data_IF_062921214418
#
_entry.id   IF_062921214418
#
_cell.length_a   1.000
_cell.length_b   1.000
_cell.length_c   1.000
_cell.angle_alpha   90.00
_cell.angle_beta   90.00
_cell.angle_gamma   90.00
#
_symmetry.space_group_name_H-M   'P 1'
#
loop_
_entity.id
_entity.type
_entity.pdbx_description
1 polymer ?
#
# COMPACT_ATOMS: atom_id res chain seq x y z
N UNK A 1 -44.96 9.19 17.61
CA UNK A 1 -43.89 9.50 18.16
C UNK A 1 -42.67 8.47 17.95
N UNK A 2 -41.72 9.68 18.52
CA UNK A 2 -40.70 9.30 17.35
C UNK A 2 -39.66 7.93 18.17
N UNK A 3 -38.96 7.02 17.53
CA UNK A 3 -38.16 5.79 17.70
C UNK A 3 -37.15 5.78 18.71
N UNK A 4 -36.49 7.43 18.81
CA UNK A 4 -35.79 7.99 19.65
C UNK A 4 -35.52 7.96 21.01
N UNK A 5 -37.70 7.83 21.61
CA UNK A 5 -37.78 8.19 22.90
C UNK A 5 -38.00 6.63 23.41
N UNK A 6 -37.94 5.75 22.53
CA UNK A 6 -38.83 4.41 23.16
C UNK A 6 -36.93 3.83 23.43
N UNK A 7 -35.97 3.89 22.16
CA UNK A 7 -34.43 3.23 22.64
C UNK A 7 -34.15 3.97 23.73
N UNK A 8 -34.27 5.40 24.43
CA UNK A 8 -33.79 6.18 25.31
C UNK A 8 -33.91 5.29 26.22
N UNK A 9 -35.47 5.05 26.93
CA UNK A 9 -36.34 4.26 27.68
C UNK A 9 -36.05 2.86 27.94
N UNK A 10 -35.80 2.16 27.10
CA UNK A 10 -35.22 0.90 27.21
C UNK A 10 -33.95 0.55 27.92
N UNK A 11 -32.75 1.58 26.72
CA UNK A 11 -31.32 1.24 27.35
C UNK A 11 -31.20 2.03 28.75
N UNK A 12 -32.35 2.77 29.17
CA UNK A 12 -31.99 3.19 30.66
C UNK A 12 -32.38 2.09 31.58
N UNK A 13 -33.59 1.52 31.37
CA UNK A 13 -33.97 0.11 31.99
C UNK A 13 -32.56 -1.38 31.98
N UNK A 14 -31.92 -0.88 30.90
CA UNK A 14 -31.00 -1.80 30.75
C UNK A 14 -29.71 -1.51 31.59
N UNK A 15 -28.93 -0.21 31.45
CA UNK A 15 -28.20 0.36 32.28
C UNK A 15 -28.52 0.02 34.08
N UNK A 16 -29.39 0.15 34.51
CA UNK A 16 -29.95 -0.13 35.91
C UNK A 16 -29.53 -1.92 36.16
N UNK A 17 -29.07 -2.62 34.86
CA UNK A 17 -28.67 -3.94 35.15
C UNK A 17 -27.11 -3.74 34.01
N UNK A 18 -26.41 -4.00 34.33
CA UNK A 18 -24.76 -3.74 34.06
C UNK A 18 -24.02 -5.24 33.89
N UNK A 19 -24.85 -6.10 34.49
CA UNK A 19 -24.40 -8.08 33.79
C UNK A 19 -25.37 -8.11 33.14
N UNK A 20 -27.04 -7.82 32.85
CA UNK A 20 -27.74 -7.84 31.78
C UNK A 20 -27.45 -7.04 30.02
N UNK A 21 -26.79 -5.86 30.74
CA UNK A 21 -26.32 -4.98 29.61
C UNK A 21 -25.25 -5.88 29.11
N UNK A 22 -24.13 -6.38 29.70
CA UNK A 22 -22.88 -7.11 29.31
C UNK A 22 -23.58 -8.10 28.63
N UNK A 23 -24.16 -9.21 28.91
CA UNK A 23 -24.57 -10.12 28.03
C UNK A 23 -25.31 -10.07 26.66
N UNK A 24 -25.82 -8.61 26.84
CA UNK A 24 -26.72 -7.98 25.31
C UNK A 24 -25.57 -7.47 24.14
N UNK A 25 -24.30 -6.76 24.74
CA UNK A 25 -23.27 -6.20 24.16
C UNK A 25 -22.51 -7.65 23.34
N UNK A 26 -22.37 -8.49 24.32
CA UNK A 26 -21.41 -9.53 23.83
C UNK A 26 -22.02 -10.48 22.95
N UNK A 27 -23.56 -10.61 22.85
CA UNK A 27 -24.18 -11.00 21.09
C UNK A 27 -24.30 -9.80 20.31
N UNK A 28 -23.63 -8.73 20.54
CA UNK A 28 -24.08 -7.49 19.21
C UNK A 28 -22.46 -8.11 18.77
N UNK A 29 -22.60 -6.97 17.33
CA UNK A 29 -21.01 -6.79 16.86
C UNK A 29 -20.60 -5.82 18.02
N UNK A 30 -19.17 -5.37 17.90
CA UNK A 30 -18.49 -4.58 18.45
C UNK A 30 -18.32 -3.05 17.61
N UNK A 31 -18.40 -3.06 16.39
CA UNK A 31 -19.07 -1.81 15.74
C UNK A 31 -20.17 -1.09 16.36
N UNK A 32 -21.37 -1.61 16.76
CA UNK A 32 -22.62 -0.94 16.90
C UNK A 32 -22.39 -0.21 18.30
N UNK A 33 -22.20 -1.07 19.33
CA UNK A 33 -21.51 -0.38 20.56
C UNK A 33 -20.52 0.66 21.06
N UNK A 34 -19.32 0.39 20.20
CA UNK A 34 -18.84 1.43 20.16
C UNK A 34 -19.40 3.25 19.40
N UNK A 35 -20.19 2.99 18.87
CA UNK A 35 -21.24 4.03 18.93
C UNK A 35 -22.52 4.54 19.49
N UNK A 36 -22.86 3.43 20.01
CA UNK A 36 -23.48 3.68 21.20
C UNK A 36 -22.80 4.77 22.52
N UNK A 37 -21.54 4.23 22.81
CA UNK A 37 -20.56 4.80 23.70
C UNK A 37 -20.25 6.03 23.50
N UNK A 38 -20.11 6.57 21.82
CA UNK A 38 -20.17 7.73 21.38
C UNK A 38 -21.21 8.56 21.36
N UNK A 39 -22.40 8.25 21.53
CA UNK A 39 -23.76 8.63 20.68
C UNK A 39 -23.62 8.90 22.63
N UNK A 40 -23.69 8.90 23.72
CA UNK A 40 -23.94 10.04 24.92
C UNK A 40 -23.43 9.41 25.79
N UNK A 41 -22.96 10.49 27.33
CA UNK A 41 -22.16 10.32 28.53
C UNK A 41 -22.63 9.18 29.50
N UNK A 42 -23.70 8.68 29.08
CA UNK A 42 -24.07 8.06 30.36
C UNK A 42 -24.20 6.85 29.44
N UNK A 43 -24.44 6.47 28.12
CA UNK A 43 -23.89 4.95 27.46
C UNK A 43 -22.78 4.99 27.44
N UNK A 44 -21.79 5.87 27.15
CA UNK A 44 -20.33 5.71 27.37
C UNK A 44 -20.32 5.42 29.00
N UNK A 45 -20.32 5.82 30.19
CA UNK A 45 -20.04 5.64 32.04
C UNK A 45 -20.58 3.93 31.88
N UNK A 46 -22.00 3.70 31.12
CA UNK A 46 -22.78 2.45 31.01
C UNK A 46 -21.60 1.19 30.61
N UNK A 47 -21.15 1.51 29.11
CA UNK A 47 -20.24 0.61 28.47
C UNK A 47 -19.08 0.58 29.82
N UNK A 48 -18.58 1.38 29.94
CA UNK A 48 -17.34 1.39 30.77
C UNK A 48 -17.31 0.41 31.75
N UNK A 49 -18.42 0.54 32.48
CA UNK A 49 -18.81 -0.21 33.58
C UNK A 49 -19.14 -1.87 33.49
N UNK A 50 -19.90 -1.91 32.05
CA UNK A 50 -20.40 -3.26 31.20
C UNK A 50 -19.14 -4.04 31.03
N UNK A 51 -17.96 -3.18 30.87
CA UNK A 51 -16.27 -3.59 29.65
C UNK A 51 -15.51 -4.90 30.77
N UNK A 52 -15.67 -4.75 31.93
CA UNK A 52 -14.73 -5.79 32.75
C UNK A 52 -15.69 -6.96 32.68
N UNK A 53 -17.02 -6.82 32.79
CA UNK A 53 -17.89 -7.98 32.90
C UNK A 53 -18.01 -8.99 31.97
N UNK A 54 -18.40 -7.71 30.52
CA UNK A 54 -18.10 -9.24 29.05
C UNK A 54 -16.96 -9.10 29.34
N UNK A 55 -15.67 -8.54 29.23
CA UNK A 55 -14.51 -9.58 29.08
C UNK A 55 -14.42 -10.60 30.26
N UNK A 56 -14.61 -10.83 31.09
CA UNK A 56 -14.52 -12.04 32.18
C UNK A 56 -16.02 -13.23 31.63
N UNK A 57 -16.25 -12.61 30.93
CA UNK A 57 -17.64 -13.40 30.03
C UNK A 57 -16.56 -14.31 29.17
N UNK A 58 -16.53 -13.53 27.97
CA UNK A 58 -15.45 -14.03 27.22
C UNK A 58 -14.61 -14.64 26.72
N UNK A 59 -13.88 -14.19 28.33
CA UNK A 59 -12.16 -15.22 28.45
C UNK A 59 -12.41 -16.26 29.29
N UNK A 60 -13.66 -16.69 29.63
CA UNK A 60 -14.36 -18.30 31.01
C UNK A 60 -14.69 -18.87 29.43
N UNK A 61 -15.51 -18.31 27.62
CA UNK A 61 -16.00 -19.25 27.21
C UNK A 61 -14.69 -19.66 26.36
N UNK A 62 -15.30 -20.74 25.05
CA UNK A 62 -14.27 -20.96 24.76
C UNK A 62 -13.35 -19.95 23.11
N UNK A 63 -14.33 -18.73 23.04
CA UNK A 63 -13.62 -17.94 22.31
C UNK A 63 -12.77 -17.22 22.97
N UNK A 64 -12.66 -17.40 24.45
CA UNK A 64 -11.36 -17.19 25.00
C UNK A 64 -10.03 -17.85 25.29
N UNK A 65 -10.60 -19.05 24.42
CA UNK A 65 -9.18 -20.28 24.98
C UNK A 65 -8.79 -20.10 23.13
N UNK A 66 -9.57 -19.94 22.25
CA UNK A 66 -9.30 -19.41 21.07
C UNK A 66 -8.06 -18.50 20.99
N UNK A 67 -7.40 -19.07 19.68
CA UNK A 67 -5.92 -18.16 19.47
C UNK A 67 -6.66 -16.78 18.90
N UNK A 68 -5.87 -15.76 19.08
CA UNK A 68 -6.13 -14.26 18.31
C UNK A 68 -6.45 -14.73 16.80
N UNK A 69 -5.43 -15.30 16.16
CA UNK A 69 -5.26 -15.41 14.85
C UNK A 69 -6.60 -16.33 14.11
N UNK A 70 -7.01 -17.16 15.17
CA UNK A 70 -8.05 -18.38 15.08
C UNK A 70 -9.49 -16.57 15.22
N UNK A 71 -9.64 -16.33 15.89
CA UNK A 71 -10.65 -15.39 15.67
C UNK A 71 -10.59 -14.26 15.22
N UNK A 72 -9.45 -14.05 14.54
CA UNK A 72 -9.47 -12.91 13.20
C UNK A 72 -9.90 -13.95 12.05
N UNK A 73 -9.37 -14.85 11.91
CA UNK A 73 -9.80 -15.61 10.41
C UNK A 73 -11.10 -15.55 10.84
N UNK A 74 -12.04 -16.30 11.66
CA UNK A 74 -13.62 -16.71 12.24
C UNK A 74 -14.17 -15.15 12.28
N UNK A 75 -14.06 -13.99 12.16
CA UNK A 75 -14.19 -12.58 11.96
C UNK A 75 -14.82 -12.28 13.44
N UNK A 76 -14.16 -12.87 14.28
CA UNK A 76 -15.14 -12.93 15.75
C UNK A 76 -14.11 -11.63 16.34
N UNK A 77 -15.19 -10.56 15.99
CA UNK A 77 -14.39 -9.37 16.71
C UNK A 77 -14.66 -9.39 18.11
N UNK A 78 -15.37 -9.47 18.94
CA UNK A 78 -15.76 -9.42 19.81
C UNK A 78 -14.97 -10.22 20.97
N UNK A 79 -14.80 -11.83 20.26
CA UNK A 79 -13.37 -12.37 20.84
C UNK A 79 -12.07 -12.17 20.90
N UNK A 80 -11.85 -11.49 19.73
CA UNK A 80 -10.45 -10.88 19.44
C UNK A 80 -10.44 -9.83 20.36
N UNK A 81 -11.27 -8.61 20.45
CA UNK A 81 -11.05 -7.82 21.31
C UNK A 81 -10.84 -8.15 22.89
N UNK A 82 -11.29 -9.18 23.46
CA UNK A 82 -11.50 -9.91 24.83
C UNK A 82 -10.01 -10.21 24.81
N UNK A 83 -9.87 -10.74 24.19
CA UNK A 83 -7.89 -11.74 24.26
C UNK A 83 -6.53 -10.56 24.14
N UNK A 84 -6.97 -9.88 23.24
CA UNK A 84 -6.43 -8.46 22.92
C UNK A 84 -5.78 -7.66 24.09
N UNK A 85 -7.37 -6.85 24.67
CA UNK A 85 -7.04 -6.54 26.31
C UNK A 85 -6.70 -7.12 26.99
N UNK A 86 -6.68 -8.08 27.19
CA UNK A 86 -6.31 -9.46 27.92
C UNK A 86 -4.51 -9.51 27.82
N UNK A 87 -4.11 -9.60 26.61
CA UNK A 87 -2.86 -9.61 26.35
C UNK A 87 -2.24 -8.47 26.88
N UNK A 88 -2.80 -6.82 25.84
CA UNK A 88 -2.21 -5.89 26.30
C UNK A 88 -1.81 -5.50 27.73
N UNK A 89 -2.92 -6.14 28.84
CA UNK A 89 -2.54 -5.72 30.15
C UNK A 89 -1.50 -6.57 30.64
N UNK A 90 -1.44 -7.94 30.43
CA UNK A 90 -0.62 -9.02 30.62
C UNK A 90 1.03 -8.44 30.27
N UNK A 91 1.10 -8.01 28.67
CA UNK A 91 2.42 -8.43 28.26
C UNK A 91 2.04 -6.94 27.29
N UNK A 92 2.04 -5.65 26.96
CA UNK A 92 2.19 -4.70 26.31
C UNK A 92 3.14 -4.31 25.01
N UNK A 93 4.36 -5.28 25.17
CA UNK A 93 5.74 -4.77 24.42
C UNK A 93 5.64 -5.69 22.86
N UNK A 94 5.28 -6.77 22.74
CA UNK A 94 5.39 -7.83 21.37
C UNK A 94 3.93 -7.49 20.91
N UNK A 95 4.59 -7.35 19.07
CA UNK A 95 3.51 -6.94 18.27
C UNK A 95 3.23 -8.60 18.00
N UNK A 96 1.73 -9.04 17.74
CA UNK A 96 1.60 -10.11 17.71
C UNK A 96 1.49 -10.81 16.10
N UNK A 97 2.04 -11.69 15.94
CA UNK A 97 2.64 -12.09 14.79
C UNK A 97 2.01 -13.58 14.80
N UNK A 98 2.01 -14.04 13.67
CA UNK A 98 1.29 -15.66 13.12
C UNK A 98 2.42 -16.46 13.23
N UNK A 99 2.89 -17.79 14.28
CA UNK A 99 3.97 -18.28 14.31
C UNK A 99 4.31 -18.69 12.57
N UNK A 100 3.41 -19.34 11.61
CA UNK A 100 3.89 -20.11 11.07
C UNK A 100 4.22 -19.00 9.69
N UNK A 101 3.44 -18.36 9.64
CA UNK A 101 3.34 -17.02 8.02
C UNK A 101 4.17 -15.61 8.71
N UNK A 102 4.42 -15.16 9.78
CA UNK A 102 4.91 -14.13 10.52
C UNK A 102 3.44 -12.93 10.22
N UNK A 103 2.39 -13.23 9.66
CA UNK A 103 1.31 -12.17 9.54
C UNK A 103 0.97 -11.74 10.75
N UNK A 104 0.93 -10.76 10.53
CA UNK A 104 0.15 -9.41 11.57
C UNK A 104 -1.45 -9.79 11.01
N UNK A 105 -2.24 -9.40 12.41
CA UNK A 105 -3.56 -9.38 12.34
C UNK A 105 -4.30 -9.19 11.48
N UNK A 106 -3.31 -7.73 10.60
CA UNK A 106 -4.21 -7.32 9.59
C UNK A 106 -3.65 -7.93 8.24
N UNK A 107 -2.49 -8.51 8.38
CA UNK A 107 -2.39 -9.90 7.16
C UNK A 107 -3.48 -10.60 6.87
N UNK A 108 -4.06 -11.18 8.11
CA UNK A 108 -4.46 -12.02 8.01
C UNK A 108 -6.36 -11.57 7.66
N UNK A 109 -6.72 -10.72 8.73
CA UNK A 109 -8.03 -9.76 8.17
C UNK A 109 -8.07 -9.19 6.53
N UNK A 110 -6.99 -9.15 6.34
CA UNK A 110 -6.69 -8.81 4.58
C UNK A 110 -7.34 -9.93 3.73
N UNK A 111 -6.43 -11.17 4.29
CA UNK A 111 -6.70 -12.25 3.39
C UNK A 111 -8.21 -12.66 3.75
N UNK A 112 -8.58 -12.89 4.76
CA UNK A 112 -9.39 -13.06 5.10
C UNK A 112 -11.45 -12.32 4.33
N UNK A 113 -10.60 -11.28 4.06
CA UNK A 113 -11.88 -9.78 3.52
C UNK A 113 -11.50 -10.53 1.88
N UNK A 114 -10.82 -10.89 1.66
CA UNK A 114 -10.13 -11.06 0.06
C UNK A 114 -11.53 -11.58 -0.71
N UNK A 115 -11.64 -12.91 0.48
CA UNK A 115 -12.91 -14.12 -0.28
C UNK A 115 -14.40 -12.97 -0.25
N UNK A 116 -14.52 -11.99 -1.50
CA UNK A 116 -15.76 -11.89 -2.08
C UNK A 116 -16.62 -11.84 -1.04
N UNK A 117 -17.03 -11.30 0.07
CA UNK A 117 -18.14 -11.00 1.14
C UNK A 117 -18.01 -9.46 1.49
N UNK A 118 -19.10 -9.37 2.64
CA UNK A 118 -19.30 -7.79 2.80
C UNK A 118 -17.88 -7.75 3.75
N UNK A 119 -17.24 -6.50 3.63
CA UNK A 119 -15.89 -6.25 4.12
C UNK A 119 -17.06 -6.01 6.00
N UNK A 120 -16.85 -7.00 6.59
CA UNK A 120 -17.63 -7.00 8.04
C UNK A 120 -16.16 -6.51 8.82
N UNK A 121 -17.33 -5.83 10.34
CA UNK A 121 -16.53 -5.10 11.35
C UNK A 121 -15.29 -5.06 11.55
N UNK A 122 -14.34 -6.84 11.18
CA UNK A 122 -12.87 -6.69 11.65
C UNK A 122 -12.27 -5.48 11.34
N UNK A 123 -12.37 -5.47 9.61
CA UNK A 123 -10.82 -4.62 8.98
C UNK A 123 -11.41 -3.12 9.43
N UNK A 124 -12.57 -2.20 9.31
CA UNK A 124 -12.76 -1.08 10.22
C UNK A 124 -12.13 -0.86 11.03
N UNK A 125 -12.42 -2.17 12.37
CA UNK A 125 -12.21 -1.97 13.68
C UNK A 125 -11.08 -2.12 13.91
N UNK A 126 -9.96 -2.71 13.63
CA UNK A 126 -8.54 -3.05 13.60
C UNK A 126 -7.93 -2.05 13.02
N UNK A 127 -8.17 -1.16 12.00
CA UNK A 127 -7.91 0.39 11.70
C UNK A 127 -8.23 1.08 12.49
N UNK A 128 -9.39 1.25 13.74
CA UNK A 128 -9.33 2.33 13.73
C UNK A 128 -8.92 2.48 15.08
N UNK A 129 -7.75 1.15 15.42
CA UNK A 129 -6.98 1.40 16.53
C UNK A 129 -5.66 1.92 16.53
N UNK A 130 -5.34 2.31 17.48
CA UNK A 130 -3.76 3.21 17.71
C UNK A 130 -2.57 2.56 17.14
N UNK A 131 -2.66 0.68 17.17
CA UNK A 131 -1.50 0.18 16.51
C UNK A 131 -1.69 -0.34 15.53
N UNK A 132 -2.96 0.35 14.54
CA UNK A 132 -3.16 0.48 13.33
C UNK A 132 -2.26 0.08 11.96
N UNK A 133 -1.28 1.64 12.40
CA UNK A 133 -0.19 2.36 11.71
C UNK A 133 0.52 1.49 11.32
N UNK A 134 1.31 0.54 12.76
CA UNK A 134 2.81 -0.01 13.40
C UNK A 134 1.93 -1.42 12.49
N UNK A 135 0.87 -2.32 12.52
CA UNK A 135 0.73 -3.24 12.11
C UNK A 135 0.04 -3.21 10.56
N UNK A 136 -0.18 -1.69 10.06
CA UNK A 136 -0.28 -1.60 8.19
C UNK A 136 1.59 -1.83 7.69
N UNK A 137 2.81 -1.45 8.40
CA UNK A 137 3.56 -1.14 8.14
C UNK A 137 4.71 -2.67 8.20
N UNK A 138 4.09 -3.56 9.54
CA UNK A 138 4.69 -4.80 9.25
C UNK A 138 4.90 -5.69 8.35
N UNK A 139 5.99 -5.88 7.91
CA UNK A 139 6.27 -7.23 7.06
C UNK A 139 5.96 -8.76 7.78
N UNK A 140 4.76 -9.66 6.46
CA UNK A 140 5.21 -10.98 6.93
C UNK A 140 6.29 -11.60 6.22
N UNK A 141 6.63 -13.12 6.93
CA UNK A 141 7.51 -13.96 6.26
C UNK A 141 8.33 -13.84 4.77
N UNK A 142 6.55 -13.66 3.97
CA UNK A 142 7.56 -13.28 2.52
C UNK A 142 7.65 -12.40 2.23
N UNK A 143 7.99 -11.19 3.57
CA UNK A 143 8.35 -9.50 3.34
C UNK A 143 7.40 -8.69 2.75
N UNK A 144 6.06 -9.29 2.76
CA UNK A 144 4.81 -8.33 2.67
C UNK A 144 4.17 -7.65 3.71
N UNK A 145 3.78 -6.22 2.72
CA UNK A 145 3.17 -5.79 3.75
C UNK A 145 1.83 -5.51 3.85
N UNK A 146 0.63 -5.10 4.69
CA UNK A 146 -0.61 -5.01 4.48
C UNK A 146 -1.17 -4.64 3.15
N UNK A 147 -0.68 -3.81 2.20
CA UNK A 147 -1.09 -3.28 0.32
C UNK A 147 -0.73 -4.74 -0.56
N UNK A 148 0.32 -4.78 0.11
CA UNK A 148 0.76 -6.20 -0.92
C UNK A 148 -0.08 -7.19 -1.15
N UNK A 149 -1.38 -7.70 0.39
CA UNK A 149 -2.42 -8.59 1.06
C UNK A 149 -3.55 -7.91 0.06
N UNK A 150 -3.42 -6.78 0.57
CA UNK A 150 -4.79 -6.05 -0.50
C UNK A 150 -4.78 -6.17 -2.21
N UNK A 151 -3.08 -6.14 -2.88
CA UNK A 151 -3.27 -6.06 -4.18
C UNK A 151 -3.60 -7.66 -4.40
N UNK A 152 -2.78 -8.57 -3.67
CA UNK A 152 -3.13 -9.63 -4.24
C UNK A 152 -4.16 -10.08 -4.17
N UNK A 153 -5.25 -10.22 -3.07
CA UNK A 153 -6.88 -10.27 -2.92
C UNK A 153 -7.91 -9.06 -3.92
N UNK A 154 -7.11 -8.35 -4.49
CA UNK A 154 -8.19 -6.91 -5.32
C UNK A 154 -8.95 -6.58 -4.41
N UNK A 155 -8.52 -6.54 -3.01
CA UNK A 155 -9.54 -5.91 -1.83
C UNK A 155 -9.34 -4.13 -2.19
N UNK A 156 -10.44 -3.58 -3.32
CA UNK A 156 -10.17 -2.36 -3.44
C UNK A 156 -10.17 -1.53 -1.97
N UNK A 157 -11.13 -1.65 -1.33
CA UNK A 157 -11.98 -0.78 0.09
C UNK A 157 -10.84 -0.65 0.81
N UNK A 158 -10.64 -1.58 1.05
CA UNK A 158 -9.33 -1.89 2.40
C UNK A 158 -8.10 -1.82 2.26
N UNK A 159 -7.27 -1.47 0.75
CA UNK A 159 -6.36 -0.67 0.35
C UNK A 159 -6.40 0.96 0.18
N UNK A 160 -8.15 1.26 -0.19
CA UNK A 160 -7.92 2.73 0.02
C UNK A 160 -8.27 2.76 1.98
N UNK A 161 -8.74 2.19 2.50
CA UNK A 161 -8.96 2.70 3.78
C UNK A 161 -7.27 2.71 4.78
N UNK A 162 -6.28 1.94 3.67
CA UNK A 162 -4.77 1.87 4.29
C UNK A 162 -4.04 3.05 4.38
N UNK A 163 -3.93 3.48 2.91
CA UNK A 163 -3.64 4.66 2.47
C UNK A 163 -4.23 5.92 3.03
N UNK A 164 -5.34 6.09 3.44
CA UNK A 164 -6.03 7.02 4.34
C UNK A 164 -5.41 7.09 5.73
N UNK A 165 -4.64 6.17 6.64
CA UNK A 165 -4.19 6.11 7.69
C UNK A 165 -2.97 7.12 7.73
N UNK A 166 -2.95 7.61 8.85
CA UNK A 166 -1.81 8.45 8.75
C UNK A 166 -0.38 7.97 8.79
N UNK A 167 -0.07 6.76 8.82
CA UNK A 167 1.19 6.53 8.84
C UNK A 167 1.75 6.44 7.84
N UNK A 168 3.07 6.89 7.52
CA UNK A 168 3.32 7.24 5.90
C UNK A 168 3.89 5.28 5.65
N UNK A 169 2.63 4.84 5.03
CA UNK A 169 2.59 3.52 4.72
C UNK A 169 3.69 3.49 3.32
N UNK A 170 4.46 2.39 3.12
CA UNK A 170 5.28 2.93 2.08
C UNK A 170 4.60 2.18 0.94
N UNK A 171 4.57 2.75 -0.51
CA UNK A 171 3.45 2.37 -0.77
C UNK A 171 3.99 1.52 -2.09
N UNK A 172 5.55 1.64 -1.89
CA UNK A 172 6.40 1.16 -3.01
C UNK A 172 7.24 0.23 -2.15
N UNK A 173 6.77 -0.33 -1.26
CA UNK A 173 7.60 -1.34 -0.32
C UNK A 173 7.45 -2.65 -1.10
N UNK A 174 9.21 -3.42 -1.16
CA UNK A 174 9.57 -4.45 -2.02
C UNK A 174 9.27 -5.82 -1.16
N UNK A 175 8.22 -6.66 -1.98
CA UNK A 175 8.25 -8.43 -1.06
C UNK A 175 9.99 -9.36 -1.57
N UNK A 176 9.76 -10.00 -0.66
CA UNK A 176 11.32 -10.74 -0.75
C UNK A 176 11.62 -11.17 -2.27
N UNK A 177 10.42 -11.57 -3.39
CA UNK A 177 10.26 -11.24 -4.68
C UNK A 177 10.92 -9.85 -5.22
N UNK A 178 10.93 -8.76 -4.55
CA UNK A 178 11.07 -7.33 -5.10
C UNK A 178 9.95 -6.85 -5.46
N UNK A 179 8.65 -7.54 -5.62
CA UNK A 179 7.41 -7.37 -6.53
C UNK A 179 6.94 -5.85 -5.44
N UNK A 180 6.64 -4.77 -6.06
CA UNK A 180 5.69 -4.09 -5.26
C UNK A 180 4.24 -4.42 -5.39
N UNK A 181 3.48 -3.48 -4.35
CA UNK A 181 1.83 -3.67 -4.26
C UNK A 181 1.29 -3.79 -5.61
N UNK A 182 1.89 -2.24 -5.94
CA UNK A 182 1.77 -2.20 -7.70
C UNK A 182 1.66 -3.55 -8.80
N UNK A 183 2.98 -3.89 -8.74
CA UNK A 183 3.14 -5.24 -9.41
C UNK A 183 2.39 -6.40 -9.03
N UNK A 184 1.70 -6.45 -7.63
CA UNK A 184 1.08 -7.95 -7.19
C UNK A 184 -0.68 -7.40 -7.62
N UNK A 185 -1.03 -6.17 -7.53
CA UNK A 185 -2.30 -6.20 -8.22
C UNK A 185 -2.34 -6.25 -9.67
N UNK A 186 -1.12 -5.79 -10.70
CA UNK A 186 -1.21 -5.90 -12.15
C UNK A 186 -0.77 -7.58 -12.29
N UNK A 187 -0.05 -8.27 -11.27
CA UNK A 187 -0.01 -9.75 -11.74
C UNK A 187 -1.32 -10.62 -11.29
N UNK A 188 -2.21 -10.21 -10.77
CA UNK A 188 -3.62 -10.53 -10.22
C UNK A 188 -4.75 -9.73 -11.37
N UNK A 189 -4.20 -9.25 -12.29
CA UNK A 189 -5.10 -8.06 -12.95
C UNK A 189 -6.56 -7.81 -12.27
N UNK A 190 -6.38 -6.80 -10.90
CA UNK A 190 -7.06 -5.86 -10.07
C UNK A 190 -7.21 -4.30 -10.15
N UNK A 191 -7.78 -3.67 -11.18
CA UNK A 191 -7.92 -2.79 -11.93
C UNK A 191 -8.27 -1.72 -10.91
N UNK A 192 -9.07 -2.38 -9.91
CA UNK A 192 -9.61 -0.90 -8.74
C UNK A 192 -8.25 -0.78 -7.95
N UNK A 193 -7.75 -1.89 -7.83
CA UNK A 193 -6.54 -1.71 -6.94
C UNK A 193 -5.24 -0.78 -7.39
N UNK A 194 -5.27 -1.51 -8.61
CA UNK A 194 -3.89 -0.54 -9.72
C UNK A 194 -4.42 0.76 -9.75
N UNK A 195 -5.84 1.35 -9.82
CA UNK A 195 -6.17 2.97 -9.71
C UNK A 195 -5.69 3.32 -8.70
N UNK A 196 -6.73 2.61 -7.54
CA UNK A 196 -5.78 3.48 -6.08
C UNK A 196 -4.79 3.80 -5.54
N UNK A 197 -3.66 2.63 -6.12
CA UNK A 197 -1.88 2.79 -5.98
C UNK A 197 -1.75 3.89 -6.95
N UNK A 198 -1.83 4.00 -7.99
CA UNK A 198 -1.36 5.08 -8.71
C UNK A 198 -1.69 5.98 -8.97
N UNK A 199 -3.36 6.66 -7.81
CA UNK A 199 -3.45 7.69 -7.33
C UNK A 199 -2.90 7.77 -6.17
N UNK A 200 -2.20 7.27 -5.05
CA UNK A 200 -1.53 7.47 -4.37
C UNK A 200 -0.22 7.81 -4.75
N UNK A 201 -0.03 7.60 -6.19
CA UNK A 201 1.56 7.95 -6.61
C UNK A 201 2.62 6.65 -6.55
N UNK A 202 2.12 5.61 -6.26
CA UNK A 202 2.92 4.39 -6.43
C UNK A 202 3.61 4.45 -7.73
N UNK A 203 4.82 4.21 -7.60
CA UNK A 203 5.79 4.22 -8.58
C UNK A 203 5.33 3.28 -9.84
N UNK A 204 4.75 3.82 -11.27
CA UNK A 204 4.49 2.73 -12.08
C UNK A 204 5.69 2.23 -13.08
N UNK A 205 6.90 2.39 -13.23
CA UNK A 205 8.45 2.22 -13.69
C UNK A 205 8.60 1.10 -12.59
N UNK A 206 7.86 0.60 -11.31
CA UNK A 206 8.79 -0.84 -10.66
C UNK A 206 9.46 -1.70 -11.75
N UNK A 207 10.71 -2.25 -11.12
CA UNK A 207 11.16 -2.68 -11.52
C UNK A 207 11.83 -4.24 -10.93
N UNK A 208 11.03 -5.63 -11.24
CA UNK A 208 11.16 -6.62 -10.44
C UNK A 208 11.67 -7.83 -11.68
N UNK A 209 12.48 -8.56 -11.21
CA UNK A 209 13.23 -9.88 -11.87
C UNK A 209 12.12 -10.89 -12.22
N UNK A 210 12.02 -11.67 -13.67
CA UNK A 210 11.37 -12.79 -13.60
C UNK A 210 11.92 -14.03 -13.38
N UNK A 211 11.24 -15.52 -13.57
CA UNK A 211 12.05 -16.51 -13.59
C UNK A 211 13.02 -16.80 -14.96
N UNK A 212 13.01 -16.13 -15.64
CA UNK A 212 13.38 -15.98 -17.45
C UNK A 212 14.43 -15.09 -17.32
N UNK A 213 15.08 -14.51 -16.45
CA UNK A 213 16.24 -13.76 -16.59
C UNK A 213 16.45 -12.47 -16.99
N UNK A 214 14.71 -12.15 -17.10
CA UNK A 214 14.13 -10.60 -17.76
C UNK A 214 13.53 -10.02 -16.30
N UNK A 215 13.56 -8.78 -16.63
CA UNK A 215 12.75 -7.99 -15.31
C UNK A 215 11.44 -7.26 -16.34
N UNK A 216 10.39 -7.50 -15.87
CA UNK A 216 9.33 -6.67 -16.08
C UNK A 216 9.04 -5.58 -15.41
N UNK A 217 8.58 -4.75 -15.54
CA UNK A 217 7.47 -2.97 -15.52
C UNK A 217 6.05 -3.56 -15.00
N UNK A 218 5.36 -2.70 -14.56
CA UNK A 218 4.00 -2.48 -14.06
C UNK A 218 3.45 -2.62 -15.95
N UNK A 219 3.90 -2.34 -16.87
CA UNK A 219 3.37 -1.71 -17.99
C UNK A 219 3.38 -2.84 -19.11
N UNK A 220 4.78 -3.95 -19.13
CA UNK A 220 5.29 -4.95 -19.01
C UNK A 220 4.42 -5.94 -19.04
N UNK A 221 4.46 -6.02 -17.54
CA UNK A 221 3.45 -7.37 -16.78
C UNK A 221 2.14 -6.90 -17.70
N UNK A 222 1.55 -5.75 -17.76
CA UNK A 222 0.38 -5.54 -17.81
C UNK A 222 0.20 -6.24 -19.57
N UNK A 223 0.49 -5.82 -20.43
CA UNK A 223 0.99 -5.98 -21.45
C UNK A 223 1.03 -7.63 -22.18
N UNK A 224 2.08 -8.50 -21.14
CA UNK A 224 2.11 -9.77 -21.64
C UNK A 224 0.79 -10.58 -20.67
N UNK A 225 0.51 -9.73 -20.00
CA UNK A 225 -1.39 -10.11 -19.28
C UNK A 225 -2.58 -9.72 -19.85
N UNK A 226 -2.01 -8.82 -21.49
CA UNK A 226 -2.80 -8.55 -22.45
C UNK A 226 -3.83 -7.77 -21.72
N UNK A 227 -4.14 -7.66 -20.79
CA UNK A 227 -5.02 -6.56 -19.98
C UNK A 227 -5.18 -5.26 -20.44
N UNK A 228 -5.91 -4.84 -21.20
CA UNK A 228 -6.26 -3.62 -22.22
C UNK A 228 -6.73 -2.35 -20.56
N UNK A 229 -7.52 -2.97 -20.20
CA UNK A 229 -7.71 -1.79 -18.44
C UNK A 229 -6.68 -1.21 -17.58
N UNK A 230 -5.87 -2.43 -17.34
CA UNK A 230 -4.83 -1.52 -16.37
C UNK A 230 -3.86 -0.99 -17.32
N UNK A 231 -3.47 -1.51 -18.66
CA UNK A 231 -2.53 -0.90 -19.81
C UNK A 231 -3.68 0.50 -19.59
N UNK A 232 -4.10 0.84 -19.57
CA UNK A 232 -5.20 2.40 -19.91
C UNK A 232 -5.11 3.43 -18.57
N UNK A 233 -4.79 2.60 -17.39
CA UNK A 233 -4.74 2.91 -16.15
C UNK A 233 -3.34 3.65 -15.76
N UNK A 234 -2.56 2.54 -16.59
CA UNK A 234 -1.01 3.06 -16.22
C UNK A 234 -0.90 3.79 -16.92
N UNK A 235 -1.06 3.71 -17.83
CA UNK A 235 -0.41 4.86 -19.86
C UNK A 235 -0.90 6.23 -19.11
N UNK A 236 -2.31 6.35 -17.72
CA UNK A 236 -2.30 7.96 -17.53
C UNK A 236 -1.79 8.02 -16.28
N UNK A 237 -0.85 7.31 -16.22
CA UNK A 237 -0.20 7.61 -14.81
C UNK A 237 0.94 8.60 -15.74
N UNK A 238 1.34 9.63 -14.28
CA UNK A 238 2.17 10.72 -14.54
C UNK A 238 3.89 9.49 -14.19
N UNK A 239 4.35 10.17 -15.34
CA UNK A 239 6.31 9.74 -15.18
C UNK A 239 6.29 8.43 -15.49
N UNK A 240 4.94 7.43 -15.87
CA UNK A 240 5.69 6.33 -16.75
C UNK A 240 6.41 6.75 -18.12
N UNK A 241 7.45 5.19 -18.04
CA UNK A 241 7.84 5.56 -19.11
C UNK A 241 8.00 4.39 -19.95
N UNK A 242 7.35 4.48 -21.30
CA UNK A 242 7.00 3.63 -22.41
C UNK A 242 8.22 2.94 -22.88
N UNK A 243 9.44 3.02 -22.74
CA UNK A 243 10.65 2.45 -23.48
C UNK A 243 11.56 2.20 -21.83
N UNK A 244 10.81 1.49 -20.75
CA UNK A 244 11.60 1.00 -19.92
C UNK A 244 12.29 -0.35 -20.30
N UNK A 245 13.23 -0.75 -20.22
CA UNK A 245 13.81 -2.14 -20.76
C UNK A 245 13.46 -3.24 -20.29
N UNK A 246 13.13 -4.21 -20.27
CA UNK A 246 13.12 -5.76 -19.34
C UNK A 246 14.65 -5.92 -18.78
N UNK A 247 15.22 -5.52 -19.45
CA UNK A 247 16.95 -5.73 -19.10
C UNK A 247 17.65 -4.10 -18.69
N UNK A 248 17.92 -4.52 -17.59
CA UNK A 248 18.93 -3.16 -17.10
C UNK A 248 20.33 -3.45 -17.82
N UNK A 249 20.85 -2.73 -18.23
CA UNK A 249 22.27 -2.53 -18.63
C UNK A 249 22.61 -3.31 -19.98
N UNK A 250 21.85 -3.71 -20.86
CA UNK A 250 22.05 -4.78 -21.59
C UNK A 250 20.86 -4.02 -22.84
N UNK A 251 21.71 -3.68 -24.21
CA UNK A 251 20.93 -2.76 -25.62
C UNK A 251 19.78 -3.48 -26.35
N UNK A 252 19.68 -5.46 -25.64
CA UNK A 252 18.64 -5.91 -26.18
C UNK A 252 17.74 -6.13 -25.58
N UNK A 253 17.61 -5.45 -24.12
CA UNK A 253 16.21 -5.67 -23.48
C UNK A 253 14.88 -5.14 -24.21
N UNK A 254 13.59 -5.64 -24.15
CA UNK A 254 12.84 -5.08 -24.56
C UNK A 254 11.96 -4.66 -23.85
N UNK A 255 11.12 -3.91 -24.72
CA UNK A 255 9.88 -2.56 -24.22
C UNK A 255 9.04 -3.21 -23.99
N UNK A 256 7.82 -2.84 -23.42
CA UNK A 256 6.56 -2.98 -23.40
C UNK A 256 5.78 -2.93 -24.86
N UNK A 257 6.64 -2.08 -25.78
CA UNK A 257 5.99 -2.47 -27.32
C UNK A 257 6.13 -3.56 -27.68
N UNK A 258 7.21 -4.19 -27.96
CA UNK A 258 8.06 -5.53 -28.15
C UNK A 258 7.27 -6.84 -27.53
N UNK A 259 6.71 -7.03 -26.61
CA UNK A 259 5.95 -7.71 -26.25
C UNK A 259 4.35 -7.73 -26.66
N UNK A 260 4.02 -6.81 -27.38
CA UNK A 260 2.45 -6.36 -28.00
C UNK A 260 2.48 -7.37 -28.90
N UNK A 261 0.87 -7.81 -29.43
CA UNK A 261 1.04 -8.56 -30.21
C UNK A 261 1.04 -8.11 -31.95
N UNK A 262 1.19 -8.85 -32.34
CA UNK A 262 1.98 -7.85 -33.84
C UNK A 262 0.80 -6.76 -34.27
N UNK A 263 -0.92 -7.19 -34.12
CA UNK A 263 -1.80 -6.53 -34.47
C UNK A 263 -2.90 -6.93 -33.64
N UNK A 264 -3.77 -5.58 -33.48
CA UNK A 264 -4.73 -5.15 -32.89
C UNK A 264 -4.98 -4.03 -31.44
N UNK A 265 -6.02 -3.63 -30.57
CA UNK A 265 -6.37 -3.02 -30.25
C UNK A 265 -5.53 -2.52 -29.06
N UNK A 266 -4.25 -3.17 -28.35
CA UNK A 266 -3.50 -3.16 -27.19
C UNK A 266 -2.13 -2.13 -28.48
N UNK A 267 -1.90 -2.83 -29.30
CA UNK A 267 -0.90 -2.42 -30.10
C UNK A 267 -0.54 -0.97 -30.52
N UNK A 268 -2.06 -0.81 -31.01
CA UNK A 268 -2.48 0.42 -31.29
C UNK A 268 -2.72 1.76 -30.39
N UNK A 269 -2.62 1.10 -29.51
CA UNK A 269 -2.98 2.09 -27.61
C UNK A 269 -1.85 2.21 -27.69
N UNK A 270 -0.60 1.33 -27.21
CA UNK A 270 0.76 1.51 -26.83
C UNK A 270 1.42 2.64 -28.01
N UNK A 271 1.52 2.54 -29.24
CA UNK A 271 1.66 3.31 -30.07
C UNK A 271 1.20 4.63 -30.42
N UNK A 272 -0.26 5.13 -30.13
CA UNK A 272 -0.93 5.84 -29.91
C UNK A 272 -0.21 6.78 -28.11
N UNK A 273 -0.12 6.20 -27.91
CA UNK A 273 0.33 6.37 -25.86
C UNK A 273 2.24 7.03 -26.48
N UNK A 274 2.85 6.27 -27.44
CA UNK A 274 4.03 6.80 -27.63
C UNK A 274 4.13 8.03 -28.68
N UNK A 275 3.62 8.20 -29.57
CA UNK A 275 2.89 9.55 -30.13
C UNK A 275 2.90 10.85 -29.06
N UNK A 276 1.81 10.10 -28.51
CA UNK A 276 1.47 11.42 -27.41
C UNK A 276 2.31 11.87 -26.26
N UNK A 277 3.38 11.37 -25.84
CA UNK A 277 4.00 11.42 -25.18
C UNK A 277 5.12 11.99 -25.83
N UNK A 278 5.67 11.64 -27.02
CA UNK A 278 7.12 12.32 -27.54
C UNK A 278 6.42 13.73 -28.33
N UNK A 279 4.83 13.87 -28.24
CA UNK A 279 4.35 15.13 -28.88
C UNK A 279 4.30 16.01 -27.68
N UNK A 280 4.05 15.68 -26.21
CA UNK A 280 4.06 16.54 -25.18
C UNK A 280 5.27 16.73 -25.06
N UNK A 281 6.64 15.84 -25.11
CA UNK A 281 8.06 16.73 -24.97
C UNK A 281 8.26 17.70 -25.62
N UNK A 282 7.79 17.75 -26.84
CA UNK A 282 7.97 18.31 -28.56
C UNK A 282 7.29 20.02 -27.51
N UNK A 283 6.18 19.77 -27.15
CA UNK A 283 5.66 21.12 -26.82
C UNK A 283 6.00 21.80 -25.80
N UNK A 284 7.01 21.32 -24.90
CA UNK A 284 7.25 21.35 -23.11
C UNK A 284 9.04 22.07 -23.87
N UNK A 285 9.51 21.65 -25.12
CA UNK A 285 10.74 22.22 -25.27
C UNK A 285 10.39 23.35 -26.50
N UNK A 286 9.41 24.04 -26.61
CA UNK A 286 8.99 24.81 -28.04
C UNK A 286 8.61 26.31 -26.44
N UNK A 287 8.82 25.81 -25.24
CA UNK A 287 8.62 27.09 -24.55
C UNK A 287 9.69 27.59 -23.80
N UNK A 288 10.94 27.22 -23.78
CA UNK A 288 12.45 27.52 -23.37
C UNK A 288 13.56 27.76 -24.70
N UNK A 289 13.30 29.12 -25.29
CA UNK A 289 14.41 29.85 -26.14
C UNK A 289 14.10 30.87 -26.75
N UNK A 290 13.77 31.78 -26.07
CA UNK A 290 13.82 33.70 -26.58
C UNK A 290 14.54 34.08 -25.32
N UNK A 291 15.69 34.28 -25.68
CA UNK A 291 16.70 35.34 -25.07
C UNK A 291 18.27 35.05 -25.59
N UNK A 292 18.21 35.91 -26.67
CA UNK A 292 20.26 36.08 -26.34
C UNK A 292 20.53 35.82 -27.88
N UNK A 293 20.37 36.23 -29.01
CA UNK A 293 20.83 36.63 -30.19
C UNK A 293 22.16 37.48 -29.92
N UNK A 294 23.42 37.24 -29.69
CA UNK A 294 24.31 37.61 -30.42
C UNK A 294 25.33 37.34 -30.78
N UNK A 295 25.28 37.36 -32.58
CA UNK A 295 26.47 37.28 -33.34
C UNK A 295 27.94 37.19 -32.42
N UNK A 296 28.44 36.34 -32.90
CA UNK A 296 30.35 36.89 -33.34
C UNK A 296 30.62 35.75 -34.19
N UNK A 297 31.08 36.68 -35.72
CA UNK A 297 31.57 36.06 -36.86
C UNK A 297 32.43 35.14 -36.93
N UNK A 298 32.32 33.94 -37.44
CA UNK A 298 33.97 33.27 -38.13
C UNK A 298 34.23 33.53 -39.34
N UNK A 299 35.51 34.02 -39.26
CA UNK A 299 36.27 33.74 -40.22
C UNK A 299 37.66 33.83 -39.86
N UNK A 300 38.84 32.93 -40.59
CA UNK A 300 39.98 32.58 -39.84
C UNK A 300 40.74 32.95 -40.39
N UNK A 301 42.38 32.58 -39.92
CA UNK A 301 43.72 32.58 -40.79
C UNK A 301 44.84 33.23 -39.74
N UNK A 302 45.84 32.87 -39.51
CA UNK A 302 47.10 32.41 -39.96
C UNK A 302 47.91 31.67 -38.99
N UNK A 303 48.67 30.80 -39.22
CA UNK A 303 50.25 30.32 -39.07
C UNK A 303 51.26 31.55 -38.64
N UNK A 304 52.18 30.59 -37.51
CA UNK A 304 53.32 31.06 -36.93
C UNK A 304 54.13 30.90 -35.88
N UNK A 305 54.48 29.74 -34.94
CA UNK A 305 55.87 29.44 -35.47
C UNK A 305 56.66 29.79 -33.97
N UNK A 306 57.37 29.21 -33.62
CA UNK A 306 58.20 29.63 -32.75
C UNK A 306 57.93 30.36 -31.03
N UNK A 307 58.97 29.55 -29.73
CA UNK A 307 59.75 29.39 -29.33
C UNK A 307 60.02 29.02 -28.22
N UNK A 308 60.19 27.78 -27.77
CA UNK A 308 61.33 27.85 -26.59
C UNK A 308 61.41 28.38 -24.99
N UNK A 309 61.97 27.58 -24.28
CA UNK A 309 62.60 27.73 -22.82
C UNK A 309 61.55 28.20 -21.51
N UNK A 310 61.93 27.53 -20.60
CA UNK A 310 62.90 26.80 -19.67
C UNK A 310 62.06 26.54 -18.62
N UNK A 311 63.40 25.50 -17.42
CA UNK A 311 63.35 25.65 -16.36
C UNK A 311 61.90 24.80 -15.32
N UNK A 312 62.42 23.60 -15.00
CA UNK A 312 62.76 23.14 -14.24
C UNK A 312 62.46 23.23 -12.95
N UNK A 313 62.50 21.86 -12.07
CA UNK A 313 62.43 21.60 -10.68
C UNK A 313 60.32 21.96 -10.42
N UNK A 314 60.18 20.69 -9.28
CA UNK A 314 60.85 19.69 -8.09
C UNK A 314 60.37 19.68 -7.21
N UNK A 315 59.82 18.90 -6.79
CA UNK A 315 59.10 18.34 -5.49
C UNK A 315 58.18 17.66 -5.13
N UNK A 316 58.08 16.42 -4.77
CA UNK A 316 57.21 15.52 -4.18
C UNK A 316 57.59 15.39 -2.47
N UNK A 317 56.33 14.44 -2.35
CA UNK A 317 55.66 14.68 -1.29
C UNK A 317 55.64 14.66 0.67
N UNK A 318 54.78 15.47 0.99
CA UNK A 318 55.07 15.07 2.90
C UNK A 318 53.41 14.40 3.22
N UNK A 319 54.34 13.20 3.75
CA UNK A 319 53.34 12.17 4.46
C UNK A 319 52.81 12.83 5.77
N UNK A 320 51.47 11.79 6.24
CA UNK A 320 50.42 12.11 6.87
C UNK A 320 50.93 11.42 8.70
N UNK A 321 50.41 12.16 9.50
CA UNK A 321 50.21 11.18 10.71
C UNK A 321 49.78 12.21 11.74
N UNK A 322 49.23 12.02 13.26
CA UNK A 322 48.47 10.83 13.64
C UNK A 322 47.50 10.50 13.46
#
# INVERSE_FOLDING_TARGET
MAPAAIFRSGFEALAGDIGLLARVLGRGELPDWRLLARAAQWARDAVCFAEPILRAEILSSERGRSGAFELCRARDVTGLWAVLVDRAEKSPAEPLRDPDSGDSLLHVALRAASNKGPQGPLLPWLLSRHDASAAALARNCRGQTALHVCARGGAVAAAARLLRLRGDVDIDARDNYQATPLIDAVCEGSPGVVGILLAARADPNAFVANCHGHGDTPLILAVRLQNIRIVRQLLRAPGIDLHQKSLIGVPFGKDALDFAPSEGPLRELLLRAVVEQRAALVTQGVGGSVAGDQAVRCEPGRTLAGSASGGSSGARPGRPAP
#
